data_IF_750430424651
#
_entry.id   IF_750430424651
#
_cell.length_a   1.000
_cell.length_b   1.000
_cell.length_c   1.000
_cell.angle_alpha   90.00
_cell.angle_beta   90.00
_cell.angle_gamma   90.00
#
_symmetry.space_group_name_H-M   'P 1'
#
loop_
_entity.id
_entity.type
_entity.pdbx_description
1 polymer ?
#
# COMPACT_ATOMS: atom_id res chain seq x y z
N UNK A 1 43.60 7.14 -20.29
CA UNK A 1 42.74 5.62 -20.16
C UNK A 1 42.75 5.07 -18.80
N UNK A 2 41.29 5.08 -18.44
CA UNK A 2 40.46 4.44 -17.41
C UNK A 2 39.17 4.20 -18.07
N UNK A 3 38.64 3.85 -18.83
CA UNK A 3 37.47 2.96 -18.90
C UNK A 3 36.92 2.18 -17.34
N UNK A 4 35.96 3.49 -16.76
CA UNK A 4 34.94 2.58 -15.89
C UNK A 4 34.05 1.17 -16.61
N UNK A 5 34.58 0.01 -16.01
CA UNK A 5 34.01 -1.14 -16.84
C UNK A 5 32.36 -1.16 -15.60
N UNK A 6 31.60 -0.45 -16.42
CA UNK A 6 30.02 -1.03 -15.86
C UNK A 6 29.97 -2.33 -15.34
N UNK A 7 30.06 -2.55 -14.58
CA UNK A 7 29.57 -4.10 -14.06
C UNK A 7 27.61 -3.84 -14.37
N UNK A 8 27.80 -4.82 -15.70
CA UNK A 8 26.92 -5.47 -16.19
C UNK A 8 25.91 -5.85 -14.70
N UNK A 9 24.69 -5.78 -14.65
CA UNK A 9 23.62 -6.80 -13.28
C UNK A 9 23.95 -8.31 -13.89
N UNK A 10 24.53 -9.02 -13.01
CA UNK A 10 24.63 -10.27 -13.26
C UNK A 10 22.82 -10.95 -13.30
N UNK A 11 22.60 -11.21 -14.98
CA UNK A 11 21.44 -11.66 -15.15
C UNK A 11 20.61 -12.87 -13.97
N UNK A 12 19.92 -12.50 -13.35
CA UNK A 12 19.02 -13.74 -12.49
C UNK A 12 19.38 -14.90 -14.23
N UNK A 13 19.95 -16.36 -13.36
CA UNK A 13 19.62 -17.46 -13.82
C UNK A 13 18.50 -17.85 -14.30
N UNK A 14 17.93 -18.77 -15.06
CA UNK A 14 16.13 -18.59 -15.40
C UNK A 14 15.99 -19.94 -14.69
N UNK A 15 16.84 -20.87 -13.85
CA UNK A 15 16.46 -21.43 -13.19
C UNK A 15 15.75 -20.88 -11.95
N UNK A 16 16.85 -19.94 -11.38
CA UNK A 16 16.62 -19.06 -10.43
C UNK A 16 14.68 -18.54 -9.87
N UNK A 17 14.87 -17.44 -11.59
CA UNK A 17 13.51 -16.77 -12.11
C UNK A 17 12.26 -17.97 -12.16
N UNK A 18 12.77 -19.29 -12.59
CA UNK A 18 11.47 -20.30 -12.47
C UNK A 18 11.06 -20.41 -10.95
N UNK A 19 11.86 -20.60 -10.16
CA UNK A 19 12.01 -20.86 -8.97
C UNK A 19 11.05 -19.76 -8.08
N UNK A 20 11.67 -18.81 -8.29
CA UNK A 20 10.81 -17.50 -7.59
C UNK A 20 9.36 -17.21 -8.49
N UNK A 21 9.38 -17.34 -9.84
CA UNK A 21 7.68 -17.98 -10.28
C UNK A 21 7.28 -18.39 -9.38
N UNK A 22 7.55 -20.02 -9.28
CA UNK A 22 6.96 -21.17 -8.38
C UNK A 22 6.95 -20.50 -7.48
N UNK A 23 7.85 -19.90 -6.68
CA UNK A 23 7.67 -19.62 -5.43
C UNK A 23 6.07 -18.37 -4.45
N UNK A 24 6.14 -17.83 -5.82
CA UNK A 24 4.80 -16.75 -6.13
C UNK A 24 3.80 -17.20 -6.53
N UNK A 25 3.75 -18.52 -7.15
CA UNK A 25 2.39 -19.08 -7.90
C UNK A 25 2.49 -20.68 -7.54
N UNK A 26 3.04 -20.92 -6.45
CA UNK A 26 2.76 -22.81 -6.21
C UNK A 26 2.52 -23.02 -4.75
N UNK A 27 2.00 -24.10 -4.53
CA UNK A 27 1.94 -24.61 -3.49
C UNK A 27 2.50 -24.36 -2.07
N UNK A 28 4.14 -24.05 -2.32
CA UNK A 28 5.03 -24.19 -2.14
C UNK A 28 6.16 -22.84 -1.47
N UNK A 29 5.28 -21.66 -0.80
CA UNK A 29 5.89 -20.79 -0.74
C UNK A 29 7.16 -20.30 0.12
N UNK A 30 7.18 -21.42 1.11
CA UNK A 30 8.12 -21.18 2.03
C UNK A 30 9.83 -21.51 1.09
N UNK A 31 9.82 -21.87 0.65
CA UNK A 31 11.38 -22.50 -0.41
C UNK A 31 11.50 -20.88 -1.16
N UNK A 32 10.54 -20.31 -1.51
CA UNK A 32 10.45 -19.05 -2.33
C UNK A 32 11.09 -18.08 -1.20
N UNK A 33 10.35 -18.00 -0.31
CA UNK A 33 10.95 -17.24 0.97
C UNK A 33 12.16 -17.03 1.46
N UNK A 34 12.50 -18.29 1.26
CA UNK A 34 13.79 -18.35 1.90
C UNK A 34 14.92 -18.33 0.45
N UNK A 35 14.55 -18.19 -1.12
CA UNK A 35 15.17 -18.15 -2.26
C UNK A 35 15.31 -16.75 -2.37
N UNK A 36 14.21 -15.82 -2.10
CA UNK A 36 14.13 -14.47 -2.54
C UNK A 36 14.73 -13.87 -1.19
N UNK A 37 14.65 -13.85 0.15
CA UNK A 37 15.62 -13.47 0.95
C UNK A 37 16.96 -13.78 0.92
N UNK A 38 17.40 -15.05 0.69
CA UNK A 38 19.16 -15.44 -0.01
C UNK A 38 19.43 -14.42 -1.38
N UNK A 39 18.57 -14.23 -2.27
CA UNK A 39 18.86 -13.35 -3.08
C UNK A 39 19.50 -11.84 -2.80
N UNK A 40 18.44 -11.66 -2.09
CA UNK A 40 18.66 -10.16 -1.70
C UNK A 40 19.54 -9.60 -0.77
N UNK A 41 19.52 -10.66 0.30
CA UNK A 41 20.23 -10.83 1.74
C UNK A 41 21.84 -10.95 1.06
N UNK A 42 22.08 -12.12 0.70
CA UNK A 42 23.30 -12.83 0.52
C UNK A 42 24.22 -12.66 -0.98
N UNK A 43 23.56 -12.14 -1.86
CA UNK A 43 23.55 -12.09 -3.28
C UNK A 43 23.59 -10.63 -3.97
N UNK A 44 22.88 -9.59 -3.02
CA UNK A 44 22.21 -8.23 -3.67
C UNK A 44 22.31 -8.28 -5.06
N UNK A 45 21.17 -9.27 -5.43
CA UNK A 45 21.17 -9.06 -6.56
C UNK A 45 19.55 -8.24 -6.93
N UNK A 46 19.54 -7.50 -8.37
CA UNK A 46 18.36 -7.02 -8.87
C UNK A 46 17.50 -7.75 -9.33
N UNK A 47 16.12 -7.83 -8.92
CA UNK A 47 15.34 -8.58 -9.57
C UNK A 47 15.35 -8.19 -10.90
N UNK A 48 15.26 -9.17 -12.06
CA UNK A 48 14.44 -8.94 -13.39
C UNK A 48 13.23 -7.92 -13.44
N UNK A 49 12.96 -7.23 -13.83
CA UNK A 49 11.24 -6.17 -14.03
C UNK A 49 9.98 -7.32 -14.25
N UNK A 50 10.32 -8.55 -15.19
CA UNK A 50 8.69 -9.68 -14.43
C UNK A 50 9.20 -10.08 -13.46
N UNK A 51 9.83 -10.08 -12.37
CA UNK A 51 9.65 -10.24 -10.61
C UNK A 51 9.57 -9.44 -10.49
N UNK A 52 9.73 -8.13 -10.82
CA UNK A 52 9.04 -6.69 -10.21
C UNK A 52 7.26 -7.19 -10.11
N UNK A 53 7.25 -7.11 -11.40
CA UNK A 53 5.70 -7.04 -12.13
C UNK A 53 4.97 -8.73 -11.82
N UNK A 54 5.49 -9.32 -11.27
CA UNK A 54 4.76 -10.59 -10.62
C UNK A 54 4.89 -10.80 -8.69
N UNK A 55 5.24 -9.39 -8.08
CA UNK A 55 5.31 -8.96 -6.43
C UNK A 55 4.41 -8.14 -6.79
N UNK A 56 4.36 -7.20 -7.98
CA UNK A 56 3.20 -6.20 -7.61
C UNK A 56 2.04 -6.71 -8.25
N UNK A 57 1.92 -7.47 -9.14
CA UNK A 57 0.71 -8.09 -9.62
C UNK A 57 0.17 -9.22 -8.51
N UNK A 58 0.75 -9.74 -7.28
CA UNK A 58 0.66 -10.51 -6.47
C UNK A 58 -0.19 -9.60 -5.22
N UNK A 59 0.47 -8.55 -5.22
CA UNK A 59 0.06 -7.56 -3.98
C UNK A 59 -1.36 -6.74 -4.49
N UNK A 60 -1.69 -6.71 -5.92
CA UNK A 60 -2.94 -5.75 -6.47
C UNK A 60 -4.07 -7.17 -6.44
N UNK A 61 -3.71 -8.55 -7.01
CA UNK A 61 -4.53 -9.33 -7.01
C UNK A 61 -4.34 -10.55 -6.17
N UNK A 62 -3.39 -10.72 -5.22
CA UNK A 62 -3.67 -11.75 -4.35
C UNK A 62 -2.62 -12.85 -5.27
N UNK A 63 -2.99 -14.19 -4.24
CA UNK A 63 -2.52 -15.51 -5.27
C UNK A 63 -3.36 -16.10 -5.50
N UNK A 64 -3.14 -16.55 -6.66
CA UNK A 64 -3.84 -17.13 -8.11
C UNK A 64 -3.45 -18.71 -8.38
N UNK A 65 -3.77 -19.68 -8.34
CA UNK A 65 -3.69 -21.10 -8.98
C UNK A 65 -5.00 -21.34 -10.00
N UNK A 66 -4.09 -21.50 -11.42
CA UNK A 66 -4.76 -21.82 -12.44
C UNK A 66 -6.45 -20.66 -12.53
N UNK A 67 -5.40 -19.44 -11.93
CA UNK A 67 -7.17 -17.91 -12.23
C UNK A 67 -7.40 -18.14 -11.37
N UNK A 68 -7.54 -19.08 -9.91
CA UNK A 68 -8.52 -19.47 -9.43
C UNK A 68 -7.64 -18.30 -7.91
N UNK A 69 -8.22 -17.48 -7.74
CA UNK A 69 -7.90 -16.57 -6.19
C UNK A 69 -8.12 -17.54 -4.90
N UNK A 70 -7.27 -17.48 -3.86
CA UNK A 70 -6.99 -18.44 -3.04
C UNK A 70 -6.26 -17.33 -1.52
N UNK A 71 -6.35 -17.71 -0.49
CA UNK A 71 -5.83 -17.36 0.58
C UNK A 71 -4.68 -17.62 0.98
N UNK A 72 -3.47 -17.27 1.37
CA UNK A 72 -1.96 -17.03 1.73
C UNK A 72 -1.60 -16.40 1.58
N UNK A 73 -1.40 -15.85 3.22
CA UNK A 73 -0.99 -14.98 3.89
C UNK A 73 0.35 -14.56 3.98
N UNK A 74 1.38 -15.73 4.43
CA UNK A 74 2.20 -15.83 4.45
C UNK A 74 2.74 -15.68 2.94
N UNK A 75 2.46 -15.42 1.53
CA UNK A 75 3.18 -15.37 0.66
C UNK A 75 2.25 -13.72 0.25
N UNK A 76 1.72 -13.26 0.86
CA UNK A 76 1.47 -11.63 0.68
C UNK A 76 2.66 -11.19 1.88
N UNK A 77 2.76 -11.49 3.13
CA UNK A 77 3.91 -11.07 4.12
C UNK A 77 5.10 -11.08 3.46
N UNK A 78 5.45 -11.80 2.53
CA UNK A 78 6.73 -12.65 2.12
C UNK A 78 7.20 -11.43 0.45
N UNK A 79 5.41 -10.90 -0.41
CA UNK A 79 6.06 -9.78 -1.49
C UNK A 79 5.94 -8.65 -0.53
N UNK A 80 5.52 -8.36 0.74
CA UNK A 80 5.40 -7.20 1.24
C UNK A 80 7.02 -6.78 2.00
N UNK A 81 7.41 -7.68 2.32
CA UNK A 81 9.25 -7.80 3.08
C UNK A 81 9.68 -7.49 1.93
N UNK A 82 9.77 -8.33 0.79
CA UNK A 82 10.51 -8.25 -0.73
C UNK A 82 10.29 -6.75 -1.30
N UNK A 83 9.14 -5.99 -1.39
CA UNK A 83 8.81 -5.13 -2.03
C UNK A 83 9.78 -4.23 -0.78
N UNK A 84 9.51 -3.86 0.01
CA UNK A 84 10.12 -3.04 0.87
C UNK A 84 11.35 -2.88 0.96
N UNK A 85 12.18 -4.33 0.95
CA UNK A 85 13.87 -4.36 0.26
C UNK A 85 13.99 -4.14 -0.31
N UNK A 86 13.54 -3.81 -1.64
CA UNK A 86 13.76 -3.63 -3.00
C UNK A 86 13.58 -2.26 -3.48
N UNK A 87 12.57 -1.57 -2.56
CA UNK A 87 12.45 -0.01 -2.25
C UNK A 87 13.57 0.53 -1.69
N UNK A 88 14.01 -0.03 -0.75
CA UNK A 88 15.22 0.66 0.22
C UNK A 88 16.54 0.46 -0.07
N UNK A 89 16.83 -0.59 -1.42
CA UNK A 89 17.75 -0.60 -2.16
C UNK A 89 17.86 0.52 -2.90
N UNK A 90 17.12 1.84 -3.23
CA UNK A 90 17.09 2.29 -4.45
C UNK A 90 16.78 1.82 -5.81
N UNK A 91 16.62 0.47 -6.04
CA UNK A 91 15.85 -0.33 -7.04
C UNK A 91 14.84 -0.04 -7.34
N UNK A 92 14.46 0.76 -8.33
CA UNK A 92 12.95 1.63 -8.84
C UNK A 92 11.79 0.48 -9.05
N UNK A 93 10.89 0.42 -8.42
CA UNK A 93 9.44 0.14 -9.44
C UNK A 93 9.81 0.75 -10.31
N UNK A 94 9.36 0.42 -11.33
CA UNK A 94 8.54 1.06 -12.29
C UNK A 94 7.62 1.81 -12.16
N UNK A 95 7.03 2.67 -13.40
CA UNK A 95 5.93 3.14 -12.81
C UNK A 95 4.78 2.74 -12.92
N UNK A 96 4.14 2.98 -11.12
CA UNK A 96 2.59 2.25 -11.36
C UNK A 96 2.06 3.12 -12.22
N UNK A 97 0.96 2.17 -12.55
CA UNK A 97 0.38 3.03 -13.76
C UNK A 97 -0.95 3.45 -12.38
N UNK A 98 -1.59 4.73 -13.00
CA UNK A 98 -3.06 5.18 -12.11
C UNK A 98 -3.74 4.13 -11.66
N UNK A 99 -4.53 3.35 -12.70
CA UNK A 99 -5.67 2.55 -12.18
C UNK A 99 -5.22 1.37 -11.25
N UNK A 100 -3.73 1.28 -11.37
CA UNK A 100 -3.10 0.10 -10.15
C UNK A 100 -3.00 0.63 -9.12
N UNK A 101 -2.47 1.94 -9.02
CA UNK A 101 -2.41 2.81 -7.73
C UNK A 101 -3.97 2.58 -7.06
N UNK A 102 -5.00 3.23 -7.56
CA UNK A 102 -6.23 3.62 -7.41
C UNK A 102 -7.12 2.26 -6.75
N UNK A 103 -6.36 1.04 -7.49
CA UNK A 103 -6.69 -0.28 -7.14
C UNK A 103 -6.26 -0.31 -5.62
N UNK A 104 -5.06 -0.54 -5.63
CA UNK A 104 -3.92 -0.89 -4.68
C UNK A 104 -4.92 -0.03 -3.27
N UNK A 105 -4.77 1.61 -3.27
CA UNK A 105 -5.77 2.45 -2.50
C UNK A 105 -7.60 1.75 -2.30
N UNK A 106 -8.14 1.26 -3.52
CA UNK A 106 -9.72 1.22 -3.55
C UNK A 106 -10.01 -0.57 -2.03
N UNK A 107 -8.67 -1.14 -2.38
CA UNK A 107 -8.55 -2.84 -1.63
C UNK A 107 -9.56 -2.48 -0.82
N UNK A 108 -9.24 -1.84 0.53
CA UNK A 108 -9.95 -1.72 1.79
C UNK A 108 -11.49 -1.32 1.79
N UNK A 109 -11.56 -1.22 0.40
CA UNK A 109 -13.10 -0.71 -0.03
C UNK A 109 -13.70 -2.20 -0.58
N UNK A 110 -13.12 -2.41 -1.34
CA UNK A 110 -13.59 -3.25 -2.98
C UNK A 110 -13.99 -4.83 -2.54
N UNK A 111 -13.13 -5.63 -1.29
CA UNK A 111 -12.26 -6.72 -1.46
C UNK A 111 -13.30 -7.46 -0.51
N UNK A 112 -14.32 -6.95 0.09
CA UNK A 112 -15.56 -7.65 1.03
C UNK A 112 -17.14 -8.33 0.42
N UNK A 113 -17.32 -8.95 -0.26
CA UNK A 113 -18.29 -9.93 -0.68
C UNK A 113 -19.15 -10.29 0.75
N UNK A 114 -20.18 -9.31 1.80
CA UNK A 114 -20.77 -10.12 2.17
C UNK A 114 -20.88 -11.60 3.00
N UNK A 115 -20.26 -11.72 3.96
CA UNK A 115 -20.70 -12.33 5.19
C UNK A 115 -21.93 -11.80 5.00
N UNK A 116 -23.36 -12.55 6.27
CA UNK A 116 -24.30 -11.73 6.25
C UNK A 116 -24.83 -10.70 6.82
N UNK A 117 -23.38 -9.69 7.63
CA UNK A 117 -22.58 -8.93 8.62
C UNK A 117 -22.15 -8.13 8.05
N UNK A 118 -21.89 -7.82 7.13
CA UNK A 118 -20.85 -6.73 6.02
C UNK A 118 -19.21 -6.89 6.81
N UNK A 119 -18.95 -7.82 6.98
CA UNK A 119 -17.61 -7.99 7.78
C UNK A 119 -16.96 -8.51 6.68
N UNK A 120 -15.66 -7.94 6.34
CA UNK A 120 -14.30 -8.40 5.35
C UNK A 120 -13.43 -9.52 6.64
N UNK A 121 -13.38 -10.56 5.64
CA UNK A 121 -12.77 -11.90 6.06
C UNK A 121 -11.04 -11.31 6.15
N UNK A 122 -10.38 -11.86 7.32
CA UNK A 122 -9.53 -11.41 7.29
C UNK A 122 -8.07 -11.59 6.59
N UNK A 123 -8.95 -12.22 5.63
CA UNK A 123 -7.54 -12.23 4.34
C UNK A 123 -7.74 -11.23 3.24
N UNK A 124 -9.15 -10.69 2.99
CA UNK A 124 -9.31 -9.36 2.17
C UNK A 124 -8.51 -8.27 3.05
N UNK A 125 -8.36 -8.21 4.74
CA UNK A 125 -7.60 -7.46 5.23
C UNK A 125 -6.31 -7.47 5.27
N UNK A 126 -6.11 -9.11 5.07
CA UNK A 126 -4.30 -9.05 5.19
C UNK A 126 -3.98 -8.54 3.39
N UNK A 127 -4.54 -8.86 2.68
CA UNK A 127 -4.15 -8.84 0.98
C UNK A 127 -4.15 -6.96 1.21
N UNK A 128 -5.33 -6.16 1.64
CA UNK A 128 -5.31 -4.66 1.86
C UNK A 128 -4.12 -3.76 2.50
N UNK A 129 -3.67 -4.66 3.38
CA UNK A 129 -2.39 -4.14 4.86
C UNK A 129 -1.58 -4.14 4.06
N UNK A 130 -1.05 -4.99 3.38
CA UNK A 130 0.15 -5.54 2.12
C UNK A 130 0.20 -4.37 1.69
N UNK A 131 -0.84 -4.45 0.43
CA UNK A 131 -1.14 -3.01 -0.30
C UNK A 131 -0.72 -2.00 -0.25
N UNK A 132 -1.12 -1.95 0.86
CA UNK A 132 -1.16 -0.37 1.60
C UNK A 132 0.14 0.05 2.16
N UNK A 133 0.81 -1.08 2.86
CA UNK A 133 2.57 -1.04 3.10
C UNK A 133 3.28 -0.90 2.57
N UNK A 134 3.37 -1.48 1.19
CA UNK A 134 4.10 -1.05 -0.19
C UNK A 134 4.04 0.17 -0.43
N UNK A 135 2.37 0.87 -0.55
CA UNK A 135 2.03 1.89 -1.23
C UNK A 135 2.77 2.92 -0.05
N UNK A 136 2.21 3.04 1.24
CA UNK A 136 3.26 4.11 1.59
C UNK A 136 4.61 3.86 2.00
N UNK A 137 5.49 2.62 2.07
CA UNK A 137 7.21 2.84 1.99
C UNK A 137 7.23 3.25 0.70
N UNK A 138 7.10 3.14 -0.64
CA UNK A 138 7.18 3.69 -1.94
C UNK A 138 7.06 4.59 -1.82
N UNK A 139 6.16 5.70 -1.55
CA UNK A 139 5.86 6.96 -1.40
C UNK A 139 6.63 7.71 -0.11
N UNK A 140 6.95 6.84 0.53
CA UNK A 140 7.99 7.97 1.67
C UNK A 140 9.38 7.72 1.32
N UNK A 141 9.49 6.90 0.20
CA UNK A 141 11.15 6.50 0.07
C UNK A 141 11.48 7.67 -1.13
N UNK A 142 10.13 7.63 -2.14
CA UNK A 142 10.33 8.72 -3.45
C UNK A 142 10.70 10.59 -2.92
N UNK A 143 9.51 10.64 -1.74
CA UNK A 143 9.44 11.60 -1.33
C UNK A 143 11.51 12.15 -0.13
N UNK A 144 11.55 11.21 0.14
CA UNK A 144 12.51 11.30 1.27
C UNK A 144 13.35 12.35 0.67
N UNK A 145 13.93 12.46 -0.59
CA UNK A 145 15.22 13.37 -0.85
C UNK A 145 14.73 14.66 -0.96
N UNK A 146 13.47 14.83 -1.85
CA UNK A 146 12.26 15.99 -1.86
C UNK A 146 11.98 16.89 -0.11
N UNK A 147 11.89 15.67 0.61
CA UNK A 147 11.95 16.89 2.18
C UNK A 147 13.04 16.97 3.01
N UNK A 148 14.02 16.61 2.42
CA UNK A 148 15.60 16.74 2.97
C UNK A 148 16.13 17.39 2.50
N UNK A 149 15.57 18.09 0.65
CA UNK A 149 15.82 19.07 -0.06
C UNK A 149 15.55 20.52 0.34
N UNK A 150 14.17 20.36 0.89
CA UNK A 150 12.51 21.13 0.94
C UNK A 150 13.03 21.92 2.48
N UNK A 151 14.40 21.90 3.17
CA UNK A 151 14.66 21.91 4.62
C UNK A 151 14.38 23.84 4.62
N UNK A 152 14.68 24.39 3.18
CA UNK A 152 14.70 25.81 3.70
C UNK A 152 13.93 26.74 2.85
N UNK A 153 13.24 26.41 2.26
CA UNK A 153 11.84 27.28 1.42
C UNK A 153 10.77 26.87 1.17
N UNK A 154 10.10 26.69 1.21
CA UNK A 154 8.41 26.58 0.81
C UNK A 154 8.36 27.27 -0.73
N UNK A 155 7.44 26.99 -1.24
CA UNK A 155 7.52 27.38 -3.03
C UNK A 155 8.42 27.69 -4.18
N UNK A 156 8.91 26.27 -4.42
CA UNK A 156 9.47 25.94 -5.53
C UNK A 156 8.37 25.18 -6.44
N UNK A 157 8.00 26.04 -7.23
CA UNK A 157 6.81 25.48 -8.22
C UNK A 157 8.06 24.79 -9.75
N UNK A 158 7.72 23.81 -9.96
CA UNK A 158 8.13 23.25 -11.13
C UNK A 158 9.47 21.92 -11.40
N UNK A 159 8.36 20.63 -11.28
CA UNK A 159 8.23 19.62 -11.32
C UNK A 159 9.62 19.04 -10.20
N UNK A 160 9.26 19.10 -9.28
CA UNK A 160 9.92 18.35 -8.21
C UNK A 160 9.72 17.37 -7.92
N UNK A 161 8.09 16.82 -8.70
CA UNK A 161 8.98 14.83 -8.79
C UNK A 161 8.99 14.36 -10.28
N UNK A 162 9.41 13.18 -10.05
CA UNK A 162 10.21 12.40 -10.92
C UNK A 162 8.71 11.87 -11.96
N UNK A 163 8.63 12.02 -13.25
CA UNK A 163 7.69 11.83 -14.00
C UNK A 163 7.16 10.37 -14.45
N UNK A 164 7.65 9.81 -13.42
CA UNK A 164 7.41 8.25 -13.27
C UNK A 164 7.12 7.68 -11.65
N UNK A 165 7.59 9.25 -10.68
CA UNK A 165 6.61 8.83 -8.91
C UNK A 165 5.44 8.60 -8.87
N UNK A 166 4.97 7.92 -8.22
CA UNK A 166 3.86 7.79 -7.20
C UNK A 166 2.98 8.70 -6.68
N UNK A 167 3.68 10.06 -6.49
CA UNK A 167 3.53 11.15 -6.01
C UNK A 167 2.88 12.10 -7.26
N UNK A 168 3.67 11.99 -8.49
CA UNK A 168 3.76 13.26 -9.83
C UNK A 168 2.19 12.15 -10.30
N UNK A 169 1.80 10.95 -9.80
CA UNK A 169 0.38 10.20 -10.43
C UNK A 169 -0.74 10.27 -9.67
N UNK A 170 -0.11 11.25 -8.18
CA UNK A 170 -1.17 11.08 -7.36
C UNK A 170 -1.75 12.65 -7.67
N UNK A 171 -0.92 13.58 -7.37
CA UNK A 171 -1.40 15.02 -8.04
C UNK A 171 -1.85 15.17 -9.31
N UNK A 172 -1.08 14.92 -10.72
CA UNK A 172 -1.59 14.91 -11.64
C UNK A 172 -2.84 14.07 -12.09
N UNK A 173 -3.37 12.88 -11.54
CA UNK A 173 -4.51 12.21 -12.09
C UNK A 173 -5.75 12.68 -11.01
N UNK A 174 -5.25 13.45 -10.08
CA UNK A 174 -6.10 14.22 -8.60
C UNK A 174 -6.66 15.25 -8.95
N UNK A 175 -6.57 15.86 -10.31
CA UNK A 175 -6.73 17.25 -10.58
C UNK A 175 -5.83 18.00 -9.32
N UNK A 176 -4.83 18.15 -9.33
CA UNK A 176 -3.69 19.01 -8.04
C UNK A 176 -3.78 17.89 -6.62
N UNK A 177 -3.06 18.99 -6.00
CA UNK A 177 -2.21 18.75 -5.09
C UNK A 177 -3.68 18.38 -3.49
N UNK A 178 -4.27 19.25 -4.00
CA UNK A 178 -5.22 19.24 -2.98
C UNK A 178 -6.84 18.18 -3.43
N UNK A 179 -6.84 18.05 -4.70
CA UNK A 179 -7.90 16.65 -5.20
C UNK A 179 -6.91 15.39 -4.80
N UNK A 180 -5.47 15.65 -4.44
CA UNK A 180 -4.97 14.25 -3.77
C UNK A 180 -4.99 13.92 -2.52
N UNK A 181 -4.76 14.74 -2.05
CA UNK A 181 -5.44 15.24 -0.43
C UNK A 181 -6.61 14.76 0.12
N UNK A 182 -7.92 14.98 -0.93
CA UNK A 182 -9.28 14.79 -0.23
C UNK A 182 -9.31 12.87 -0.77
N UNK A 183 -8.59 12.69 -2.18
CA UNK A 183 -8.90 11.68 -2.41
C UNK A 183 -8.23 10.29 -1.60
N UNK A 184 -7.21 10.51 -0.92
CA UNK A 184 -6.26 9.75 -0.07
C UNK A 184 -7.29 9.72 0.96
N UNK A 185 -8.03 10.91 1.66
CA UNK A 185 -8.48 10.82 2.90
C UNK A 185 -9.81 10.39 2.71
N UNK A 186 -10.50 10.83 1.35
CA UNK A 186 -11.62 9.77 1.27
C UNK A 186 -11.46 7.94 1.31
N UNK A 187 -10.33 7.50 0.69
CA UNK A 187 -10.14 6.11 0.90
C UNK A 187 -9.70 5.71 2.48
N UNK A 188 -9.09 6.75 3.12
CA UNK A 188 -8.64 6.36 4.98
C UNK A 188 -10.16 6.59 5.38
N UNK A 189 -10.95 7.68 5.22
CA UNK A 189 -12.21 7.36 5.62
C UNK A 189 -13.36 6.30 5.81
N UNK A 190 -13.15 5.83 4.20
CA UNK A 190 -13.99 4.48 4.24
C UNK A 190 -13.30 3.36 4.54
N UNK A 191 -11.94 3.14 4.52
CA UNK A 191 -11.79 1.89 5.34
C UNK A 191 -11.44 2.01 7.26
N UNK A 192 -11.84 3.54 7.81
CA UNK A 192 -12.48 3.78 8.95
C UNK A 192 -13.59 3.40 9.60
N UNK A 193 -15.11 4.11 7.88
CA UNK A 193 -16.22 3.24 8.41
C UNK A 193 -15.81 1.72 8.19
N UNK A 194 -15.38 1.11 7.28
CA UNK A 194 -15.43 -0.31 7.02
C UNK A 194 -15.01 -1.48 8.61
N UNK A 195 -13.85 -0.76 8.88
CA UNK A 195 -12.95 -1.41 9.93
C UNK A 195 -12.89 -1.35 11.02
N UNK A 196 -13.13 -0.04 11.68
CA UNK A 196 -12.86 0.42 12.54
C UNK A 196 -13.46 -0.19 13.83
N UNK A 197 -14.61 -0.75 13.52
CA UNK A 197 -15.20 -1.70 14.47
C UNK A 197 -14.10 -2.70 15.26
N UNK A 198 -13.19 -3.19 14.29
CA UNK A 198 -12.57 -4.23 14.30
C UNK A 198 -11.52 -3.34 15.87
N UNK A 199 -11.30 -2.09 16.23
CA UNK A 199 -10.36 -1.38 16.86
C UNK A 199 -10.80 -0.45 17.94
N UNK A 200 -12.31 -0.51 17.34
CA UNK A 200 -13.07 0.30 18.27
C UNK A 200 -13.74 -0.58 19.28
N UNK A 201 -13.90 -1.39 18.87
CA UNK A 201 -14.83 -2.32 19.91
C UNK A 201 -14.81 -3.40 20.29
N UNK A 202 -13.08 -3.64 21.29
CA UNK A 202 -12.47 -4.77 21.22
C UNK A 202 -13.15 -6.03 21.85
N UNK A 203 -14.50 -5.92 22.30
CA UNK A 203 -15.05 -6.90 23.55
C UNK A 203 -16.08 -6.71 23.42
N UNK A 204 -17.66 -6.51 22.59
CA UNK A 204 -18.66 -6.41 23.37
C UNK A 204 -19.45 -8.10 22.55
N UNK A 205 -19.36 -8.86 23.32
CA UNK A 205 -19.97 -10.32 23.33
C UNK A 205 -21.15 -10.07 23.57
N UNK A 206 -22.26 -8.72 23.91
CA UNK A 206 -23.16 -8.65 23.59
C UNK A 206 -23.93 -8.61 21.65
N UNK A 207 -23.56 -8.31 20.93
CA UNK A 207 -23.78 -8.39 19.66
C UNK A 207 -24.68 -9.37 19.20
N UNK A 208 -25.85 -9.91 18.88
CA UNK A 208 -26.32 -11.30 18.37
C UNK A 208 -25.79 -11.57 16.85
N UNK A 209 -24.92 -11.31 16.49
CA UNK A 209 -23.92 -11.47 15.25
C UNK A 209 -22.87 -11.90 15.66
N UNK A 210 -22.14 -11.78 16.99
CA UNK A 210 -21.05 -11.99 17.34
C UNK A 210 -20.52 -13.41 17.46
N UNK A 211 -21.49 -13.85 18.06
CA UNK A 211 -21.53 -15.55 18.48
C UNK A 211 -20.45 -16.70 17.62
N UNK A 212 -20.06 -16.39 16.17
CA UNK A 212 -19.52 -16.92 15.34
C UNK A 212 -18.54 -16.93 15.62
N UNK A 213 -16.95 -16.00 15.34
CA UNK A 213 -16.14 -15.46 15.26
C UNK A 213 -15.06 -15.95 16.30
N UNK A 214 -14.25 -16.88 16.19
CA UNK A 214 -13.37 -16.85 17.46
C UNK A 214 -12.81 -16.03 17.23
N UNK A 215 -11.91 -16.07 18.88
CA UNK A 215 -11.15 -15.05 19.10
C UNK A 215 -9.86 -14.68 18.56
N UNK A 216 -8.78 -15.99 18.21
CA UNK A 216 -8.13 -15.96 17.55
C UNK A 216 -8.44 -15.19 15.92
N UNK A 217 -9.44 -15.06 15.20
CA UNK A 217 -10.02 -14.42 14.37
C UNK A 217 -10.31 -13.13 14.43
N UNK A 218 -11.15 -12.49 15.18
CA UNK A 218 -11.10 -11.70 15.54
C UNK A 218 -9.55 -10.69 15.36
N UNK A 219 -8.60 -11.45 16.79
CA UNK A 219 -7.10 -10.64 16.59
C UNK A 219 -6.96 -10.66 15.38
N UNK A 220 -6.82 -11.39 14.36
CA UNK A 220 -6.06 -11.54 13.22
C UNK A 220 -6.75 -9.53 12.54
N UNK A 221 -8.35 -9.86 12.17
CA UNK A 221 -8.73 -8.46 11.78
C UNK A 221 -8.52 -7.18 12.32
N UNK A 222 -8.47 -7.17 13.88
CA UNK A 222 -7.74 -6.20 14.60
C UNK A 222 -6.49 -5.82 14.15
N UNK A 223 -5.50 -6.95 13.73
CA UNK A 223 -4.20 -6.99 13.92
C UNK A 223 -4.01 -6.10 12.18
N UNK A 224 -4.73 -6.64 11.18
CA UNK A 224 -4.43 -6.36 9.96
C UNK A 224 -5.24 -4.46 9.71
N UNK A 225 -6.30 -4.72 10.09
CA UNK A 225 -7.08 -3.09 10.48
C UNK A 225 -6.50 -2.46 10.74
N UNK A 226 -5.52 -2.73 11.76
CA UNK A 226 -4.42 -1.17 13.03
C UNK A 226 -3.18 -1.67 11.42
N UNK A 227 -2.66 -2.18 10.69
CA UNK A 227 -1.85 -2.38 9.97
C UNK A 227 -2.63 -1.41 8.52
N UNK A 228 -3.89 -1.34 7.73
CA UNK A 228 -4.27 -0.77 6.81
C UNK A 228 -4.31 0.51 7.43
N UNK A 229 -4.56 1.19 8.72
CA UNK A 229 -4.95 2.45 9.00
C UNK A 229 -3.73 3.37 9.40
N UNK A 230 -3.11 2.49 10.06
CA UNK A 230 -1.43 2.84 9.88
C UNK A 230 -0.73 3.30 8.44
N UNK A 231 -1.06 2.11 7.77
CA UNK A 231 -0.27 2.68 6.55
C UNK A 231 -1.11 4.10 5.43
N UNK A 232 -2.56 3.76 5.39
CA UNK A 232 -3.37 5.06 5.04
C UNK A 232 -3.02 6.51 6.06
N UNK A 233 -2.51 6.14 7.41
CA UNK A 233 -2.09 7.74 8.14
C UNK A 233 -0.57 8.02 7.64
N UNK A 234 0.16 7.10 7.21
CA UNK A 234 1.61 7.30 6.34
C UNK A 234 1.30 8.10 5.17
N UNK A 235 0.38 7.69 4.70
CA UNK A 235 0.19 8.00 3.08
C UNK A 235 -0.53 9.44 3.11
N UNK A 236 -1.56 9.46 4.04
CA UNK A 236 -2.61 10.73 4.57
C UNK A 236 -1.46 11.88 4.47
N UNK A 237 -0.41 11.64 5.50
CA UNK A 237 0.67 12.68 6.21
C UNK A 237 1.64 13.22 5.09
N UNK A 238 1.80 11.99 4.01
CA UNK A 238 2.67 12.27 2.85
C UNK A 238 2.36 13.13 2.14
N UNK A 239 1.20 13.00 1.57
CA UNK A 239 0.41 13.80 0.89
C UNK A 239 0.01 15.11 1.43
N UNK A 240 -0.23 15.36 2.33
CA UNK A 240 -0.48 16.79 3.40
C UNK A 240 0.43 17.28 3.56
N UNK A 241 1.93 16.78 3.49
CA UNK A 241 3.29 17.44 3.12
C UNK A 241 3.21 17.33 1.88
N UNK A 242 2.96 17.18 0.89
CA UNK A 242 3.31 17.01 -0.67
C UNK A 242 2.24 18.79 -1.01
N UNK A 243 0.99 18.62 -0.31
CA UNK A 243 -0.18 20.04 -0.09
C UNK A 243 0.71 20.94 0.47
N UNK A 244 1.22 20.78 1.46
CA UNK A 244 1.98 21.84 1.95
C UNK A 244 3.07 22.71 1.36
N UNK A 245 3.62 21.69 0.83
CA UNK A 245 5.06 21.96 -0.04
C UNK A 245 4.61 22.73 -1.31
N UNK A 246 3.67 22.37 -2.15
CA UNK A 246 3.82 22.63 -2.98
C UNK A 246 2.52 23.92 -3.55
N UNK A 247 1.91 24.15 -2.31
CA UNK A 247 1.14 25.31 -2.23
C UNK A 247 1.67 26.50 -0.95
N UNK A 248 3.17 26.06 -0.57
CA UNK A 248 3.98 27.36 -0.27
C UNK A 248 3.52 27.23 1.45
N UNK A 249 2.90 26.42 2.01
CA UNK A 249 2.27 26.51 3.51
C UNK A 249 3.09 25.97 4.67
N UNK A 250 3.12 26.78 5.69
CA UNK A 250 3.80 25.74 6.86
C UNK A 250 2.54 24.22 6.97
N UNK A 251 3.57 23.64 7.32
CA UNK A 251 2.91 22.32 7.96
C UNK A 251 2.07 22.53 9.50
N UNK A 252 2.25 23.41 10.27
CA UNK A 252 1.39 23.73 11.03
C UNK A 252 0.06 24.41 10.85
N UNK A 253 -0.04 24.65 9.71
CA UNK A 253 -1.14 25.67 9.31
C UNK A 253 -2.21 24.39 8.99
N UNK A 254 -3.58 25.08 9.16
CA UNK A 254 -4.71 24.41 9.62
C UNK A 254 -5.61 24.09 8.31
N UNK A 255 -5.39 24.61 7.34
CA UNK A 255 -5.67 24.33 5.85
C UNK A 255 -5.67 22.93 5.75
N UNK A 256 -4.43 22.51 5.92
CA UNK A 256 -4.40 21.13 5.74
C UNK A 256 -5.01 20.54 6.25
N UNK A 257 -5.39 20.37 7.83
CA UNK A 257 -5.90 19.89 8.68
C UNK A 257 -7.69 19.99 8.42
N UNK A 258 -8.09 21.01 7.92
CA UNK A 258 -9.83 21.33 7.08
C UNK A 258 -9.43 20.51 6.04
N UNK A 259 -8.82 20.77 5.08
CA UNK A 259 -9.33 19.71 4.19
C UNK A 259 -9.63 17.91 4.43
N UNK A 260 -8.48 17.65 5.48
CA UNK A 260 -8.77 16.20 5.28
C UNK A 260 -9.64 15.72 6.65
N UNK A 261 -10.04 17.03 7.75
CA UNK A 261 -11.58 17.07 8.78
C UNK A 261 -12.69 17.04 8.08
N UNK A 262 -13.13 17.74 6.63
CA UNK A 262 -14.50 18.16 5.96
C UNK A 262 -14.35 17.26 5.02
N UNK A 263 -13.31 16.31 4.65
CA UNK A 263 -14.14 15.45 3.30
C UNK A 263 -13.71 14.36 4.52
N UNK A 264 -13.56 13.80 5.31
CA UNK A 264 -14.07 12.65 6.37
C UNK A 264 -15.07 13.16 6.95
N UNK A 265 -15.39 14.17 7.19
CA UNK A 265 -16.62 14.08 7.78
C UNK A 265 -17.72 14.08 6.50
N UNK A 266 -17.61 14.49 5.47
CA UNK A 266 -18.44 14.48 4.17
C UNK A 266 -18.75 13.25 4.03
N UNK A 267 -17.41 11.89 3.67
CA UNK A 267 -17.60 10.69 3.78
C UNK A 267 -18.17 10.18 4.56
N UNK A 268 -18.47 10.28 6.20
CA UNK A 268 -19.32 9.92 7.12
C UNK A 268 -20.52 10.15 6.77
N UNK A 269 -21.18 11.36 6.17
CA UNK A 269 -22.32 11.43 6.34
C UNK A 269 -22.35 11.04 5.05
N UNK A 270 -22.19 10.84 4.12
CA UNK A 270 -22.30 10.23 3.06
C UNK A 270 -22.82 8.33 3.03
N UNK A 271 -22.02 7.79 4.02
CA UNK A 271 -21.88 6.31 4.04
C UNK A 271 -22.83 6.41 5.46
N UNK A 272 -23.19 7.15 6.22
CA UNK A 272 -24.72 7.26 7.03
C UNK A 272 -25.82 7.01 6.02
N UNK A 273 -26.00 7.41 4.80
CA UNK A 273 -27.02 7.96 4.18
C UNK A 273 -27.03 6.79 3.13
N UNK A 274 -25.90 6.05 2.77
CA UNK A 274 -26.13 4.92 2.22
C UNK A 274 -26.32 3.61 3.15
N UNK A 275 -26.28 3.33 4.35
CA UNK A 275 -26.53 2.71 5.74
C UNK A 275 -27.48 2.86 6.43
N UNK A 276 -28.48 3.64 6.00
CA UNK A 276 -29.85 3.66 6.43
C UNK A 276 -30.82 3.35 5.04
N UNK A 277 -31.12 1.91 6.09
CA UNK A 277 -32.78 1.56 5.43
C UNK A 277 -33.58 2.36 5.24
#
# INVERSE_FOLDING_TARGET
MTEKAQKLPKMLHSSLLNSLGRALNSTEPHVGADLLTHMFVVHNKVPTDSLKEGLLDLLKHGPKCEGTAFYDPNRMELATRCTQKLISSDQSFGPISWHGLELLLSMSINEGAILPSNLSTPDALSKTSCALQFLSHLLSHQLKDVMKSAGDLPGRSGNTYDSGSIANGLVRQSSGVRGALKMVTMFNAKCWIRHGQWVLNPFDSSSPGDLYLTRDLRNRCRAETNRCLESFGVITSLVAWIFCYEEGIALDDDRCAFIIRDKFLKQLEQDKKELQI
#
